data_IF_065245992558
#
_entry.id   IF_065245992558
#
_cell.length_a   1.000
_cell.length_b   1.000
_cell.length_c   1.000
_cell.angle_alpha   90.00
_cell.angle_beta   90.00
_cell.angle_gamma   90.00
#
_symmetry.space_group_name_H-M   'P 1'
#
loop_
_entity.id
_entity.type
_entity.pdbx_description
1 polymer ?
#
# COMPACT_ATOMS: atom_id res chain seq x y z
N UNK A 1 38.20 -39.93 37.65
CA UNK A 1 37.40 -39.67 37.21
C UNK A 1 35.87 -38.32 37.73
N UNK A 2 36.14 -38.19 38.71
CA UNK A 2 35.48 -36.74 39.29
C UNK A 2 35.38 -35.46 38.49
N UNK A 3 37.08 -35.30 38.02
CA UNK A 3 37.12 -33.73 37.19
C UNK A 3 36.44 -34.18 35.17
N UNK A 4 36.08 -35.69 34.87
CA UNK A 4 35.70 -35.45 33.69
C UNK A 4 33.98 -35.74 33.16
N UNK A 5 33.37 -35.62 34.65
CA UNK A 5 31.89 -35.48 34.93
C UNK A 5 31.86 -34.19 34.81
N UNK A 6 32.83 -32.70 35.74
CA UNK A 6 32.85 -31.88 35.78
C UNK A 6 32.84 -31.02 34.25
N UNK A 7 33.67 -31.04 33.58
CA UNK A 7 34.02 -31.10 32.12
C UNK A 7 32.57 -31.28 31.04
N UNK A 8 31.98 -32.32 31.12
CA UNK A 8 30.97 -32.89 30.21
C UNK A 8 29.87 -31.68 31.07
N UNK A 9 29.39 -31.71 31.90
CA UNK A 9 28.53 -31.00 32.15
C UNK A 9 28.75 -29.43 31.71
N UNK A 10 29.54 -29.18 32.02
CA UNK A 10 29.94 -27.00 31.63
C UNK A 10 29.79 -27.05 30.13
N UNK A 11 30.47 -28.38 29.33
CA UNK A 11 29.62 -28.39 28.02
C UNK A 11 28.50 -28.45 27.65
N UNK A 12 27.84 -29.51 28.35
CA UNK A 12 26.74 -29.31 27.62
C UNK A 12 25.12 -28.04 27.97
N UNK A 13 26.10 -27.60 29.32
CA UNK A 13 25.10 -26.32 30.13
C UNK A 13 25.37 -25.69 28.97
N UNK A 14 26.72 -25.10 28.27
CA UNK A 14 27.59 -24.33 27.07
C UNK A 14 26.37 -24.37 26.11
N UNK A 15 26.42 -25.84 25.57
CA UNK A 15 25.79 -25.85 24.14
C UNK A 15 24.44 -25.86 24.14
N UNK A 16 23.46 -25.91 25.30
CA UNK A 16 22.03 -25.06 25.44
C UNK A 16 22.20 -23.57 25.55
N UNK A 17 23.11 -22.86 25.66
CA UNK A 17 23.42 -21.10 25.92
C UNK A 17 23.26 -21.58 24.39
N UNK A 18 23.25 -22.01 23.76
CA UNK A 18 23.67 -22.30 21.85
C UNK A 18 22.21 -21.66 21.86
N UNK A 19 21.84 -19.96 21.36
CA UNK A 19 20.71 -19.85 20.63
C UNK A 19 19.25 -20.53 20.89
N UNK A 20 18.62 -19.82 21.89
CA UNK A 20 17.83 -19.06 22.04
C UNK A 20 17.57 -17.99 20.73
N UNK A 21 16.94 -17.92 19.70
CA UNK A 21 17.24 -17.26 18.61
C UNK A 21 15.89 -16.91 18.43
N UNK A 22 15.81 -15.64 19.10
CA UNK A 22 14.73 -14.72 19.12
C UNK A 22 13.76 -14.65 17.95
N UNK A 23 13.20 -15.23 17.73
CA UNK A 23 11.68 -14.80 16.31
C UNK A 23 11.81 -13.37 16.36
N UNK A 24 11.73 -12.76 14.92
CA UNK A 24 11.38 -11.65 14.92
C UNK A 24 9.85 -11.44 14.89
N UNK A 25 8.97 -11.28 15.38
CA UNK A 25 7.23 -11.31 15.48
C UNK A 25 6.80 -9.73 15.02
N UNK A 26 6.20 -10.25 14.08
CA UNK A 26 5.34 -9.09 12.97
C UNK A 26 4.06 -9.19 12.95
N UNK A 27 3.57 -8.14 13.28
CA UNK A 27 2.02 -7.91 13.68
C UNK A 27 1.56 -7.40 12.05
N UNK A 28 0.03 -7.98 11.66
CA UNK A 28 -0.19 -7.53 10.56
C UNK A 28 -1.68 -7.69 11.11
N UNK A 29 -2.31 -6.03 10.36
CA UNK A 29 -3.83 -5.76 10.73
C UNK A 29 -4.17 -5.48 9.11
N UNK A 30 -4.83 -5.87 8.55
CA UNK A 30 -5.32 -5.77 7.36
C UNK A 30 -6.88 -6.28 7.18
N UNK A 31 -8.02 -5.40 6.35
CA UNK A 31 -9.01 -5.88 6.24
C UNK A 31 -9.69 -7.18 5.46
N UNK A 32 -9.58 -8.41 5.95
CA UNK A 32 -9.97 -8.92 5.53
C UNK A 32 -11.51 -9.56 5.34
N UNK A 33 -12.47 -8.68 6.22
CA UNK A 33 -14.01 -8.42 6.20
C UNK A 33 -14.08 -7.02 5.93
N UNK A 34 -15.70 -6.83 5.38
CA UNK A 34 -16.33 -5.12 5.70
C UNK A 34 -15.73 -4.79 4.17
N UNK A 35 -16.28 -3.53 3.81
CA UNK A 35 -16.25 -2.52 2.51
C UNK A 35 -14.94 -3.09 1.97
N UNK A 36 -13.79 -3.18 2.49
CA UNK A 36 -12.41 -2.55 1.80
C UNK A 36 -11.68 -4.29 1.87
N UNK A 37 -12.84 -5.34 2.18
CA UNK A 37 -12.06 -7.10 1.87
C UNK A 37 -11.25 -7.03 0.78
N UNK A 38 -11.82 -5.97 -0.35
CA UNK A 38 -11.25 -6.32 -1.43
C UNK A 38 -9.54 -5.64 -1.63
N UNK A 39 -9.22 -5.42 -0.47
CA UNK A 39 -7.80 -4.41 -0.19
C UNK A 39 -7.03 -5.51 0.76
N UNK A 40 -7.28 -5.57 1.35
CA UNK A 40 -7.20 -6.97 2.44
C UNK A 40 -6.36 -8.38 1.90
N UNK A 41 -7.80 -8.92 1.78
CA UNK A 41 -7.13 -10.16 0.99
C UNK A 41 -5.99 -10.78 0.30
N UNK A 42 -6.00 -9.54 -0.97
CA UNK A 42 -4.83 -9.15 -1.79
C UNK A 42 -3.85 -9.46 -0.81
N UNK A 43 -3.64 -8.51 0.21
CA UNK A 43 -2.68 -8.03 0.92
C UNK A 43 -2.18 -9.39 1.85
N UNK A 44 -3.08 -10.14 2.76
CA UNK A 44 -2.97 -10.72 2.83
C UNK A 44 -1.80 -11.96 1.93
N UNK A 45 -2.89 -12.40 1.21
CA UNK A 45 -2.10 -13.05 0.30
C UNK A 45 -0.48 -12.98 -0.67
N UNK A 46 -0.12 -11.39 -0.40
CA UNK A 46 1.11 -11.13 -0.50
C UNK A 46 2.41 -11.42 0.45
N UNK A 47 1.63 -10.94 1.90
CA UNK A 47 2.28 -11.81 3.24
C UNK A 47 2.45 -13.11 3.41
N UNK A 48 1.69 -13.97 2.92
CA UNK A 48 1.65 -15.42 2.37
C UNK A 48 3.07 -15.86 1.86
N UNK A 49 3.17 -14.99 0.91
CA UNK A 49 4.85 -15.47 -0.23
C UNK A 49 5.96 -14.98 0.41
N UNK A 50 6.22 -14.49 1.56
CA UNK A 50 7.62 -13.80 2.54
C UNK A 50 8.35 -14.94 3.24
N UNK A 51 9.23 -14.77 2.72
CA UNK A 51 10.11 -16.47 3.55
C UNK A 51 9.99 -16.32 4.98
N UNK A 52 10.02 -17.53 5.35
CA UNK A 52 10.48 -18.07 6.75
C UNK A 52 11.24 -17.88 7.86
N UNK A 53 12.25 -17.22 7.27
CA UNK A 53 13.68 -16.49 7.63
C UNK A 53 14.00 -15.32 6.96
N UNK A 54 14.81 -14.59 8.07
CA UNK A 54 15.68 -13.63 7.37
C UNK A 54 16.98 -13.29 8.25
N UNK A 55 17.60 -13.66 7.32
CA UNK A 55 19.21 -13.61 8.47
C UNK A 55 19.30 -14.66 9.39
N UNK A 56 18.86 -15.36 8.79
CA UNK A 56 18.97 -16.91 10.09
C UNK A 56 17.66 -17.10 11.20
N UNK A 57 17.54 -15.59 11.55
CA UNK A 57 16.31 -15.43 12.44
C UNK A 57 14.56 -15.60 11.71
N UNK A 58 13.81 -16.74 12.30
CA UNK A 58 12.38 -17.41 11.72
C UNK A 58 11.40 -16.19 12.25
N UNK A 59 10.91 -15.80 11.22
CA UNK A 59 9.48 -14.48 10.86
C UNK A 59 7.91 -15.17 11.40
N UNK A 60 8.30 -14.66 12.82
CA UNK A 60 6.83 -15.15 13.28
C UNK A 60 5.60 -14.02 12.97
N UNK A 61 4.45 -14.38 11.79
CA UNK A 61 4.13 -13.70 11.32
C UNK A 61 2.67 -13.64 11.84
N UNK A 62 1.72 -12.96 12.64
CA UNK A 62 0.93 -12.63 13.27
C UNK A 62 -0.03 -11.47 12.44
N UNK A 63 -1.91 -12.44 11.46
CA UNK A 63 -2.53 -11.55 10.96
C UNK A 63 -3.86 -11.86 11.70
N UNK A 64 -4.54 -10.36 12.02
CA UNK A 64 -5.41 -10.26 12.46
C UNK A 64 -6.41 -9.58 11.63
N UNK A 65 -7.82 -9.46 11.12
CA UNK A 65 -8.81 -8.57 10.49
C UNK A 65 -9.08 -7.46 11.35
N UNK A 66 -9.03 -6.32 10.69
CA UNK A 66 -9.21 -4.89 11.41
C UNK A 66 -11.01 -4.59 10.73
N UNK A 67 -11.86 -5.60 9.94
CA UNK A 67 -12.90 -5.31 9.58
C UNK A 67 -13.15 -4.28 9.27
N UNK A 68 -12.23 -3.54 8.32
CA UNK A 68 -12.57 -2.36 8.20
C UNK A 68 -13.01 -1.19 8.91
N UNK A 69 -12.63 -1.61 10.12
CA UNK A 69 -13.29 -0.76 11.22
C UNK A 69 -11.98 -0.06 12.17
N UNK A 70 -11.55 1.29 12.26
CA UNK A 70 -10.48 2.16 12.69
C UNK A 70 -10.43 1.71 14.44
N UNK A 71 -11.81 1.27 15.11
CA UNK A 71 -11.53 1.15 16.35
C UNK A 71 -11.17 -0.66 16.42
N UNK A 72 -11.17 -1.56 15.46
CA UNK A 72 -10.95 -2.81 15.43
C UNK A 72 -9.19 -2.42 15.09
N UNK A 73 -8.84 -1.81 14.33
CA UNK A 73 -7.21 -1.27 14.25
C UNK A 73 -6.79 -1.36 14.80
N UNK A 74 -7.03 -0.30 15.98
CA UNK A 74 -6.42 0.42 16.88
C UNK A 74 -6.25 -1.06 18.23
N UNK A 75 -7.58 -2.02 18.42
CA UNK A 75 -7.50 -2.81 19.42
C UNK A 75 -6.30 -3.68 18.72
N UNK A 76 -6.19 -4.13 17.61
CA UNK A 76 -5.14 -5.27 16.80
C UNK A 76 -4.03 -4.87 17.22
N UNK A 77 -3.23 -3.47 17.03
CA UNK A 77 -2.18 -2.81 17.13
C UNK A 77 -1.87 -2.80 18.26
N UNK A 78 -2.89 -2.22 19.47
CA UNK A 78 -2.82 -2.32 20.57
C UNK A 78 -2.02 -3.88 21.45
N UNK A 79 -3.27 -4.86 20.94
CA UNK A 79 -2.55 -6.24 21.53
C UNK A 79 -1.22 -6.87 20.52
N UNK A 80 -0.65 -5.97 19.90
CA UNK A 80 0.58 -6.56 18.94
C UNK A 80 1.62 -5.74 19.85
N UNK A 81 1.29 -4.55 20.38
CA UNK A 81 2.53 -4.17 21.50
C UNK A 81 2.43 -4.52 22.35
N UNK A 82 1.15 -4.93 22.82
CA UNK A 82 0.84 -5.41 24.65
C UNK A 82 1.42 -6.64 24.85
N UNK A 83 0.58 -7.63 24.04
CA UNK A 83 0.28 -9.28 24.27
C UNK A 83 1.65 -9.55 23.54
N UNK A 84 1.39 -9.59 22.54
CA UNK A 84 2.10 -10.65 21.02
C UNK A 84 3.69 -9.79 21.31
N UNK A 85 3.85 -9.01 21.69
CA UNK A 85 5.34 -8.33 21.30
C UNK A 85 5.91 -7.83 20.79
N UNK A 86 5.37 -7.97 18.86
CA UNK A 86 5.57 -7.81 17.86
C UNK A 86 7.04 -6.27 18.19
N UNK A 87 8.00 -6.69 17.58
CA UNK A 87 9.26 -6.29 16.40
C UNK A 87 8.84 -4.99 15.69
N UNK A 88 7.86 -5.08 14.64
CA UNK A 88 7.10 -4.34 14.02
C UNK A 88 5.72 -4.60 13.39
N UNK A 89 5.02 -3.91 13.11
CA UNK A 89 3.35 -3.67 12.70
C UNK A 89 3.51 -3.61 10.96
N UNK A 90 2.43 -4.02 10.62
CA UNK A 90 2.44 -4.17 8.63
C UNK A 90 0.71 -3.67 8.87
N UNK A 91 0.55 -2.86 8.00
CA UNK A 91 -0.72 -2.37 7.40
C UNK A 91 -1.42 -0.94 8.12
N UNK A 92 -2.47 -0.52 8.42
CA UNK A 92 -3.60 -1.24 7.40
C UNK A 92 -3.64 -0.92 5.85
N UNK A 93 -4.12 -1.50 4.62
CA UNK A 93 -4.37 -1.35 3.34
C UNK A 93 -5.58 -0.39 3.65
N UNK A 94 -6.19 -0.20 4.15
CA UNK A 94 -7.17 1.11 4.63
C UNK A 94 -6.77 2.40 5.27
N UNK A 95 -6.62 3.47 4.41
CA UNK A 95 -5.87 4.78 5.02
C UNK A 95 -6.51 5.45 6.08
N UNK A 96 -7.74 4.93 6.79
CA UNK A 96 -8.32 5.52 8.14
C UNK A 96 -8.27 4.38 8.98
N UNK A 97 -7.90 3.83 8.84
CA UNK A 97 -7.50 2.49 9.71
C UNK A 97 -6.00 2.36 10.11
N UNK A 98 -5.07 2.73 9.24
CA UNK A 98 -3.83 2.62 9.13
C UNK A 98 -3.72 3.81 10.10
N UNK A 99 -3.88 4.99 9.93
CA UNK A 99 -3.58 6.63 10.28
C UNK A 99 -4.30 6.00 11.81
N UNK A 100 -5.00 5.43 12.20
CA UNK A 100 -5.87 5.17 13.71
C UNK A 100 -4.66 4.43 14.49
N UNK A 101 -4.14 3.28 13.74
CA UNK A 101 -3.20 2.36 14.47
C UNK A 101 -1.88 3.29 14.32
N UNK A 102 -1.51 4.28 13.37
CA UNK A 102 -0.15 4.55 13.52
C UNK A 102 0.02 5.91 15.09
N UNK A 103 -1.14 5.80 15.71
CA UNK A 103 -1.04 6.57 16.73
C UNK A 103 -0.38 5.74 18.20
N UNK A 104 -0.69 4.57 17.89
CA UNK A 104 -0.25 3.16 18.96
C UNK A 104 0.86 2.74 18.78
N UNK A 105 1.64 3.02 17.46
CA UNK A 105 2.75 2.47 16.93
C UNK A 105 3.37 3.64 17.64
N UNK A 106 3.27 5.00 17.23
CA UNK A 106 4.02 5.99 17.73
C UNK A 106 4.08 5.99 19.76
N UNK A 107 3.51 5.79 19.95
CA UNK A 107 2.68 5.75 21.75
C UNK A 107 3.90 4.16 21.87
N UNK A 108 3.96 3.30 21.66
CA UNK A 108 4.99 1.87 21.57
C UNK A 108 6.29 1.94 21.63
N UNK A 109 6.37 2.96 20.73
CA UNK A 109 8.07 3.08 19.80
C UNK A 109 8.47 1.71 19.04
N UNK A 110 7.18 1.32 18.14
CA UNK A 110 7.03 0.31 17.02
C UNK A 110 6.65 0.84 15.83
N UNK A 111 8.35 0.23 14.81
CA UNK A 111 7.66 0.86 13.28
C UNK A 111 6.37 0.17 12.96
N UNK A 112 5.74 1.07 12.34
CA UNK A 112 4.40 1.22 11.05
C UNK A 112 5.28 1.10 9.96
N UNK A 113 5.01 -0.04 9.08
CA UNK A 113 4.90 -0.13 7.70
C UNK A 113 3.29 -0.59 7.13
N UNK A 114 3.23 0.82 6.92
CA UNK A 114 1.48 1.35 6.25
C UNK A 114 1.18 0.49 4.87
N UNK A 115 0.53 -0.02 4.75
CA UNK A 115 -0.10 -0.53 2.98
C UNK A 115 -0.89 0.56 2.47
N UNK A 116 -1.24 1.75 3.09
CA UNK A 116 -1.67 2.72 2.48
C UNK A 116 -0.70 3.54 2.94
N UNK A 117 -1.30 4.85 1.67
CA UNK A 117 -1.06 5.92 1.30
C UNK A 117 -1.18 7.03 2.81
N UNK A 118 -0.87 7.02 3.80
CA UNK A 118 -1.33 7.64 4.93
C UNK A 118 -0.70 9.14 4.76
N UNK A 119 -1.74 10.35 5.32
CA UNK A 119 -1.17 11.35 5.49
C UNK A 119 -1.13 11.76 6.87
N UNK A 120 0.13 12.01 7.41
CA UNK A 120 -0.18 12.55 9.20
C UNK A 120 0.18 13.76 8.91
N UNK A 121 -0.43 14.55 10.12
CA UNK A 121 0.09 15.60 10.73
C UNK A 121 1.56 15.62 10.80
N UNK A 122 2.15 17.13 10.83
CA UNK A 122 3.84 17.21 10.79
C UNK A 122 4.44 16.54 12.78
N UNK A 123 4.98 15.95 12.67
CA UNK A 123 5.76 15.30 13.68
C UNK A 123 5.23 13.58 14.46
N UNK A 124 3.94 13.76 14.15
CA UNK A 124 2.98 12.35 14.29
C UNK A 124 3.67 10.91 13.34
N UNK A 125 4.08 11.57 12.29
CA UNK A 125 4.60 9.94 11.28
C UNK A 125 5.97 8.89 11.83
N UNK A 126 6.71 9.72 12.72
CA UNK A 126 8.39 9.57 13.05
C UNK A 126 8.63 7.79 13.24
N UNK A 127 7.43 7.02 13.70
CA UNK A 127 7.46 5.84 13.83
C UNK A 127 6.62 4.91 12.68
N UNK A 128 6.26 5.72 11.51
CA UNK A 128 5.14 5.17 10.33
C UNK A 128 5.70 5.64 9.02
N UNK A 129 6.06 4.45 8.29
CA UNK A 129 6.51 4.19 6.80
C UNK A 129 5.86 3.76 5.90
N UNK A 130 5.49 4.11 4.63
CA UNK A 130 4.96 3.44 3.76
C UNK A 130 5.07 3.11 2.84
N UNK A 131 4.42 1.86 2.44
CA UNK A 131 4.70 1.27 1.56
C UNK A 131 4.48 1.61 -0.26
N UNK A 132 3.06 2.02 0.13
CA UNK A 132 2.40 2.75 -1.14
C UNK A 132 3.27 4.15 -1.39
N UNK A 133 3.25 4.43 -2.58
CA UNK A 133 3.53 5.93 -3.24
C UNK A 133 2.72 6.63 -2.74
N UNK A 134 2.91 8.25 -1.85
CA UNK A 134 1.66 9.07 -1.81
C UNK A 134 1.10 9.66 -2.63
N UNK A 135 -0.32 9.79 -2.59
CA UNK A 135 -1.13 10.79 -3.57
C UNK A 135 -0.75 11.51 -4.39
N UNK A 136 -0.05 12.39 -4.13
CA UNK A 136 0.42 13.44 -5.06
C UNK A 136 1.56 12.93 -5.98
N UNK A 137 2.54 11.88 -5.84
CA UNK A 137 2.83 11.17 -6.87
C UNK A 137 2.39 10.27 -7.65
N UNK A 138 1.01 9.45 -7.55
CA UNK A 138 0.20 9.16 -8.22
C UNK A 138 -0.91 9.86 -8.88
N UNK A 139 -0.52 11.33 -8.37
CA UNK A 139 -1.60 12.00 -9.27
C UNK A 139 -0.34 12.58 -10.63
N UNK A 140 0.58 12.81 -10.24
CA UNK A 140 1.35 13.41 -11.47
C UNK A 140 0.61 12.72 -12.78
N UNK A 141 1.05 11.07 -13.26
CA UNK A 141 0.74 10.88 -14.60
C UNK A 141 -0.77 11.31 -15.20
N UNK A 142 -1.85 11.73 -14.01
CA UNK A 142 -2.95 12.06 -14.02
C UNK A 142 -3.02 13.44 -14.95
N UNK A 143 -2.52 14.17 -14.30
CA UNK A 143 -2.58 15.49 -14.60
C UNK A 143 -1.25 15.85 -15.67
N UNK A 144 -0.45 15.15 -15.99
CA UNK A 144 0.50 14.73 -17.05
C UNK A 144 -0.05 14.73 -18.20
N UNK A 145 -1.06 13.69 -18.58
CA UNK A 145 -2.19 13.00 -19.68
C UNK A 145 -2.98 14.03 -19.73
N UNK A 146 -3.84 14.78 -18.23
CA UNK A 146 -4.51 15.83 -18.56
C UNK A 146 -3.90 17.00 -19.46
N UNK A 147 -2.93 17.37 -19.14
CA UNK A 147 -2.10 18.32 -19.87
C UNK A 147 -1.91 18.23 -21.44
N UNK A 148 -1.50 16.68 -21.97
CA UNK A 148 -0.94 16.78 -22.81
C UNK A 148 -2.50 15.57 -24.12
N UNK A 149 -3.80 16.21 -23.58
CA UNK A 149 -4.64 15.79 -24.02
C UNK A 149 -5.46 17.00 -24.19
N UNK A 150 -5.21 18.30 -23.43
CA UNK A 150 -5.68 19.26 -23.50
C UNK A 150 -7.36 19.71 -22.84
N UNK A 151 -7.10 18.44 -21.43
CA UNK A 151 -8.19 19.07 -20.61
C UNK A 151 -7.94 20.24 -19.39
N UNK A 152 -9.12 20.84 -19.43
CA UNK A 152 -9.25 22.33 -18.82
C UNK A 152 -9.54 22.36 -17.56
N UNK A 153 -10.82 21.52 -17.73
CA UNK A 153 -11.50 21.43 -16.16
C UNK A 153 -11.67 20.07 -15.86
N UNK A 154 -11.46 19.78 -14.50
CA UNK A 154 -12.22 18.15 -14.19
C UNK A 154 -13.40 18.09 -12.77
N UNK A 155 -13.82 17.21 -12.81
CA UNK A 155 -14.82 16.78 -11.61
C UNK A 155 -14.03 15.81 -11.11
N UNK A 156 -14.17 15.77 -9.63
CA UNK A 156 -13.72 15.05 -8.46
C UNK A 156 -15.29 14.17 -7.73
N UNK A 157 -15.16 12.88 -7.56
CA UNK A 157 -15.98 12.11 -6.75
C UNK A 157 -15.02 11.24 -6.02
N UNK A 158 -15.00 10.94 -4.49
CA UNK A 158 -14.09 10.09 -3.89
C UNK A 158 -14.69 10.06 -2.13
N UNK A 159 -14.20 9.15 -1.68
CA UNK A 159 -14.46 8.90 -0.70
C UNK A 159 -14.58 9.74 0.37
N UNK A 160 -15.67 10.48 1.06
CA UNK A 160 -15.47 11.07 2.24
C UNK A 160 -15.14 10.57 3.35
N UNK A 161 -13.69 10.55 3.42
CA UNK A 161 -12.54 10.11 4.13
C UNK A 161 -11.30 10.59 3.99
N UNK A 162 -9.80 10.09 4.76
CA UNK A 162 -8.99 10.61 4.54
C UNK A 162 -7.96 10.17 3.08
N UNK A 163 -8.66 8.93 3.11
CA UNK A 163 -8.27 8.43 1.27
C UNK A 163 -8.76 9.59 0.17
N UNK A 164 -10.39 9.83 0.30
CA UNK A 164 -10.58 10.66 -0.57
C UNK A 164 -10.27 12.11 -0.61
N UNK A 165 -10.17 12.62 0.74
CA UNK A 165 -9.40 14.22 0.93
C UNK A 165 -8.25 14.36 0.86
N UNK A 166 -7.55 13.11 0.76
CA UNK A 166 -6.04 13.54 0.18
C UNK A 166 -5.42 13.21 -1.01
N UNK A 167 -6.26 12.71 -1.71
CA UNK A 167 -6.58 12.71 -3.33
C UNK A 167 -7.18 14.12 -3.78
N UNK A 168 -8.25 14.30 -3.44
CA UNK A 168 -8.90 15.65 -3.87
C UNK A 168 -7.91 17.19 -3.35
N UNK A 169 -7.29 16.81 -2.40
CA UNK A 169 -6.02 18.03 -1.65
C UNK A 169 -4.83 17.81 -3.19
N UNK A 170 -4.09 16.44 -3.55
CA UNK A 170 -3.54 16.71 -4.27
C UNK A 170 -3.36 17.27 -5.69
N UNK A 171 -4.48 16.23 -5.99
CA UNK A 171 -4.52 16.45 -7.74
C UNK A 171 -5.18 18.08 -7.69
N UNK A 172 -5.74 18.56 -6.89
CA UNK A 172 -6.29 20.14 -7.11
C UNK A 172 -5.32 20.78 -7.03
N UNK A 173 -3.78 20.56 -5.89
CA UNK A 173 -2.85 21.38 -6.28
C UNK A 173 -2.04 21.16 -7.20
N UNK A 174 -1.83 19.69 -7.85
CA UNK A 174 -1.13 19.83 -9.26
C UNK A 174 -1.97 20.59 -10.53
N UNK A 175 -3.25 20.51 -10.32
CA UNK A 175 -4.03 20.31 -11.54
C UNK A 175 -4.85 21.67 -11.86
N UNK A 176 -4.35 22.87 -10.60
CA UNK A 176 -4.17 24.29 -10.37
C UNK A 176 -2.75 24.92 -10.66
N UNK A 177 -1.51 24.14 -10.35
CA UNK A 177 -0.70 24.35 -10.75
C UNK A 177 -0.59 23.95 -12.41
N UNK A 178 -1.07 23.65 -13.51
CA UNK A 178 -1.33 23.16 -14.40
C UNK A 178 -2.34 23.85 -15.44
N UNK A 179 -2.81 24.85 -14.23
CA UNK A 179 -4.12 25.33 -15.50
C UNK A 179 -5.39 25.08 -15.54
N UNK A 180 -5.35 23.59 -14.88
CA UNK A 180 -6.48 23.02 -14.60
C UNK A 180 -7.62 22.88 -14.02
N UNK A 181 -8.88 23.18 -14.17
CA UNK A 181 -9.86 24.30 -13.19
C UNK A 181 -10.49 22.99 -12.29
N UNK A 182 -10.82 23.21 -10.98
CA UNK A 182 -11.81 21.84 -10.67
C UNK A 182 -13.29 22.74 -10.60
N UNK A 183 -14.39 21.75 -11.01
CA UNK A 183 -15.41 22.54 -11.04
C UNK A 183 -16.63 21.97 -10.55
N UNK A 184 -16.29 20.73 -9.98
CA UNK A 184 -17.51 20.20 -9.44
C UNK A 184 -16.68 18.93 -8.51
N UNK A 185 -17.13 18.89 -7.09
CA UNK A 185 -16.73 18.22 -5.85
C UNK A 185 -17.75 17.14 -4.91
N UNK A 186 -17.72 16.18 -5.64
CA UNK A 186 -18.84 14.95 -5.11
C UNK A 186 -18.15 13.72 -4.10
N UNK A 187 -19.02 13.41 -2.76
CA UNK A 187 -18.09 12.68 -1.95
C UNK A 187 -19.10 11.80 -1.34
N UNK A 188 -18.92 10.46 -1.57
CA UNK A 188 -19.45 9.22 -0.78
C UNK A 188 -18.81 8.25 0.15
N UNK A 189 -19.78 8.06 0.99
CA UNK A 189 -19.62 7.01 2.00
C UNK A 189 -18.61 5.76 1.27
N UNK A 190 -18.06 4.87 1.98
CA UNK A 190 -17.59 3.51 1.20
C UNK A 190 -18.85 2.24 1.66
N UNK A 191 -19.13 2.69 2.26
CA UNK A 191 -20.78 1.43 2.34
C UNK A 191 -21.67 2.20 1.45
N UNK A 192 -22.00 2.91 0.67
CA UNK A 192 -22.85 3.57 0.00
C UNK A 192 -22.99 2.77 -1.17
N UNK A 193 -24.13 2.08 -1.74
CA UNK A 193 -24.39 1.91 -3.03
C UNK A 193 -24.97 2.41 -4.19
N UNK A 194 -25.18 3.74 -4.10
CA UNK A 194 -25.22 4.47 -5.49
C UNK A 194 -24.76 6.02 -5.01
N UNK A 195 -24.53 6.77 -5.88
CA UNK A 195 -24.08 8.16 -6.19
C UNK A 195 -25.00 8.75 -6.95
N UNK A 196 -26.09 8.52 -7.31
CA UNK A 196 -27.00 8.56 -8.31
C UNK A 196 -26.89 10.45 -8.35
N UNK A 197 -27.15 11.22 -7.14
CA UNK A 197 -26.91 12.65 -7.12
C UNK A 197 -26.13 13.32 -7.21
N UNK A 198 -24.56 12.74 -6.66
CA UNK A 198 -23.20 13.20 -7.12
C UNK A 198 -23.39 13.09 -8.56
N UNK A 199 -23.43 11.83 -9.10
CA UNK A 199 -23.20 11.56 -10.54
C UNK A 199 -23.96 13.07 -11.52
N UNK A 200 -25.15 13.01 -11.09
CA UNK A 200 -26.08 13.80 -12.12
C UNK A 200 -25.22 15.41 -11.59
N UNK A 201 -24.77 16.13 -10.47
CA UNK A 201 -24.27 16.85 -10.31
C UNK A 201 -22.96 17.53 -11.61
N UNK A 202 -21.98 16.31 -11.30
CA UNK A 202 -20.53 16.36 -11.92
C UNK A 202 -20.83 16.15 -13.05
N UNK A 203 -21.99 15.29 -14.14
CA UNK A 203 -22.19 15.27 -15.29
C UNK A 203 -22.80 16.95 -15.65
N UNK A 204 -23.57 17.22 -15.08
CA UNK A 204 -24.81 18.59 -15.89
C UNK A 204 -23.30 19.62 -15.28
N UNK A 205 -21.80 19.90 -14.62
CA UNK A 205 -20.93 20.70 -14.63
C UNK A 205 -20.04 20.21 -16.16
N UNK A 206 -20.36 18.95 -16.52
CA UNK A 206 -19.45 19.16 -18.04
C UNK A 206 -18.22 19.43 -17.92
N UNK A 207 -17.31 18.60 -16.85
CA UNK A 207 -15.94 18.53 -17.13
C UNK A 207 -15.15 18.35 -18.50
N UNK A 208 -13.98 18.10 -18.51
CA UNK A 208 -13.39 17.63 -19.75
C UNK A 208 -12.97 16.36 -19.00
N UNK A 209 -12.88 16.20 -17.93
CA UNK A 209 -12.32 14.90 -17.22
C UNK A 209 -12.92 14.79 -15.53
N UNK A 210 -13.09 13.23 -15.43
CA UNK A 210 -13.77 12.95 -13.64
C UNK A 210 -12.58 12.27 -13.27
N UNK A 211 -12.27 12.48 -12.19
CA UNK A 211 -11.22 11.48 -11.32
C UNK A 211 -12.48 10.90 -10.12
N UNK A 212 -12.63 9.79 -10.39
CA UNK A 212 -12.86 8.62 -9.34
C UNK A 212 -11.64 8.29 -8.19
N UNK A 213 -11.80 8.50 -7.04
CA UNK A 213 -10.92 8.70 -5.82
C UNK A 213 -11.73 7.40 -4.63
N UNK A 214 -11.69 5.91 -5.33
CA UNK A 214 -12.20 5.23 -4.63
C UNK A 214 -11.47 3.73 -4.85
N UNK A 215 -11.65 2.42 -3.89
CA UNK A 215 -10.65 1.39 -4.57
C UNK A 215 -11.07 0.25 -4.65
N UNK A 216 -10.52 -0.77 -5.01
CA UNK A 216 -11.22 -1.97 -5.29
C UNK A 216 -12.03 -2.22 -6.02
N UNK A 217 -13.33 -3.18 -5.44
CA UNK A 217 -14.87 -3.25 -5.66
C UNK A 217 -15.87 -1.70 -6.10
N UNK A 218 -15.13 -1.17 -5.02
CA UNK A 218 -16.22 0.46 -4.80
C UNK A 218 -15.92 1.54 -5.94
N UNK A 219 -14.62 0.99 -6.49
CA UNK A 219 -14.39 2.09 -7.48
C UNK A 219 -15.10 1.90 -8.77
N UNK A 220 -15.69 0.85 -8.88
CA UNK A 220 -16.73 0.60 -10.13
C UNK A 220 -17.88 1.41 -10.04
N UNK A 221 -18.74 1.16 -8.96
CA UNK A 221 -19.98 1.81 -8.53
C UNK A 221 -19.96 3.05 -8.77
N UNK A 222 -19.16 3.88 -8.37
CA UNK A 222 -19.06 5.56 -8.97
C UNK A 222 -18.95 5.54 -10.77
N UNK A 223 -18.09 4.87 -11.30
CA UNK A 223 -17.39 5.15 -12.24
C UNK A 223 -19.12 4.48 -13.51
N UNK A 224 -19.77 3.53 -12.97
CA UNK A 224 -20.69 3.23 -13.69
C UNK A 224 -21.86 4.59 -13.28
N UNK A 225 -22.19 4.64 -12.40
CA UNK A 225 -23.00 5.64 -12.31
C UNK A 225 -23.11 7.02 -13.11
N UNK A 226 -21.79 7.30 -12.99
CA UNK A 226 -21.26 8.25 -14.27
C UNK A 226 -21.70 7.71 -15.98
N UNK A 227 -21.23 6.43 -15.74
CA UNK A 227 -21.46 6.03 -17.15
C UNK A 227 -23.12 5.93 -17.96
N UNK A 228 -24.14 5.34 -16.80
CA UNK A 228 -25.48 5.64 -17.03
C UNK A 228 -25.78 6.82 -17.21
N UNK A 229 -25.27 7.94 -16.86
CA UNK A 229 -25.97 9.24 -17.08
C UNK A 229 -24.79 9.89 -18.19
N UNK A 230 -24.29 9.14 -19.46
CA UNK A 230 -24.15 9.50 -20.34
C UNK A 230 -22.74 9.88 -20.24
N UNK A 231 -22.08 10.13 -19.37
CA UNK A 231 -20.41 10.53 -19.03
C UNK A 231 -19.55 9.74 -20.07
N UNK A 232 -18.55 10.24 -20.83
CA UNK A 232 -18.06 9.31 -21.89
C UNK A 232 -17.10 8.73 -20.66
N UNK A 233 -16.90 7.14 -20.91
CA UNK A 233 -16.06 6.57 -20.05
C UNK A 233 -14.33 7.12 -20.26
N UNK A 234 -14.35 7.11 -21.72
CA UNK A 234 -13.04 7.31 -21.51
C UNK A 234 -12.25 8.78 -21.08
N UNK A 235 -12.97 9.17 -20.47
CA UNK A 235 -13.07 10.80 -19.61
C UNK A 235 -13.10 10.56 -18.13
N UNK A 236 -12.68 9.30 -17.63
CA UNK A 236 -12.96 9.07 -16.46
C UNK A 236 -11.92 8.25 -16.09
N UNK A 237 -10.92 8.93 -15.04
CA UNK A 237 -10.17 8.52 -14.04
C UNK A 237 -10.07 7.80 -13.09
N UNK A 238 -9.17 7.21 -12.34
CA UNK A 238 -9.17 6.60 -11.29
C UNK A 238 -7.93 6.63 -10.39
N UNK A 239 -8.20 6.40 -9.32
CA UNK A 239 -6.83 6.61 -8.52
C UNK A 239 -6.16 5.35 -8.25
N UNK A 240 -4.88 5.18 -8.06
CA UNK A 240 -4.31 3.69 -7.78
C UNK A 240 -5.23 2.99 -6.86
N UNK A 241 -5.98 3.10 -5.94
CA UNK A 241 -6.56 1.89 -5.21
C UNK A 241 -7.94 1.15 -5.96
N UNK A 242 -7.76 1.98 -7.06
CA UNK A 242 -8.96 1.28 -8.33
C UNK A 242 -7.74 0.12 -9.33
N UNK A 243 -6.45 0.51 -9.10
CA UNK A 243 -5.90 -0.43 -9.76
C UNK A 243 -5.70 -2.30 -9.45
N UNK A 244 -7.44 -3.13 -9.40
CA UNK A 244 -7.40 -3.95 -9.54
C UNK A 244 -8.07 -4.86 -10.26
N UNK A 245 -7.86 -6.47 -10.85
CA UNK A 245 -8.65 -7.03 -11.26
C UNK A 245 -10.39 -6.82 -11.27
N UNK A 246 -10.43 -6.28 -9.92
CA UNK A 246 -12.15 -6.40 -8.95
C UNK A 246 -12.24 -5.36 -10.11
N UNK A 247 -11.95 -3.98 -10.42
CA UNK A 247 -12.38 -2.73 -11.38
C UNK A 247 -13.28 -3.25 -12.89
N UNK A 248 -12.27 -4.00 -13.36
CA UNK A 248 -12.45 -4.83 -14.47
C UNK A 248 -13.83 -5.34 -14.63
N UNK A 249 -13.83 -6.13 -13.22
CA UNK A 249 -14.89 -7.66 -13.28
C UNK A 249 -16.12 -6.61 -13.08
N UNK A 250 -15.76 -6.35 -12.13
CA UNK A 250 -17.35 -5.72 -11.35
C UNK A 250 -17.92 -4.06 -12.46
N UNK A 251 -16.78 -3.48 -12.92
CA UNK A 251 -17.25 -2.65 -13.99
C UNK A 251 -17.19 -3.02 -15.27
N UNK A 252 -16.63 -4.05 -16.03
CA UNK A 252 -17.38 -4.74 -17.00
C UNK A 252 -16.86 -3.70 -18.46
N UNK A 253 -18.12 -3.84 -19.43
CA UNK A 253 -17.84 -2.88 -20.51
C UNK A 253 -18.10 -1.60 -20.18
N UNK A 254 -18.29 -0.98 -18.96
CA UNK A 254 -18.26 0.29 -18.67
C UNK A 254 -17.12 1.28 -18.81
N UNK A 255 -16.35 0.02 -17.44
CA UNK A 255 -14.57 0.56 -17.24
C UNK A 255 -13.48 0.75 -18.41
N UNK A 256 -14.23 -0.41 -19.92
CA UNK A 256 -12.86 -0.10 -20.65
C UNK A 256 -12.89 1.05 -21.41
N UNK A 257 -11.39 1.24 -21.50
CA UNK A 257 -10.95 2.86 -22.27
C UNK A 257 -11.15 3.91 -21.26
N UNK A 258 -11.42 3.55 -19.73
CA UNK A 258 -10.79 4.27 -18.54
C UNK A 258 -9.37 4.22 -18.49
N UNK A 259 -9.11 5.15 -17.18
CA UNK A 259 -7.40 5.50 -16.91
C UNK A 259 -7.27 5.14 -15.48
N UNK A 260 -6.09 4.57 -15.01
CA UNK A 260 -5.79 4.38 -13.79
C UNK A 260 -4.26 4.50 -13.23
N UNK A 261 -4.51 5.55 -12.23
CA UNK A 261 -2.95 5.83 -11.85
C UNK A 261 -2.94 4.59 -11.31
N UNK A 262 -1.38 4.05 -11.39
CA UNK A 262 -0.68 2.66 -10.60
C UNK A 262 1.06 2.88 -10.70
N UNK A 263 1.46 2.20 -9.63
CA UNK A 263 2.80 1.49 -9.65
C UNK A 263 2.88 0.62 -10.98
N UNK A 264 4.27 0.60 -10.96
CA UNK A 264 4.52 -0.35 -12.12
C UNK A 264 4.60 -1.82 -12.27
N UNK A 265 4.57 -2.13 -10.87
CA UNK A 265 4.56 -3.71 -10.80
C UNK A 265 3.11 -4.40 -11.31
N UNK A 266 1.77 -3.63 -11.79
CA UNK A 266 1.03 -4.59 -12.99
C UNK A 266 1.82 -4.59 -14.03
N UNK A 267 2.33 -3.75 -14.87
CA UNK A 267 2.90 -3.80 -15.56
C UNK A 267 4.59 -4.10 -16.07
N UNK A 268 5.39 -5.03 -14.90
CA UNK A 268 6.75 -4.98 -15.48
C UNK A 268 6.93 -5.93 -16.11
N UNK A 269 5.86 -6.76 -16.95
CA UNK A 269 7.00 -7.44 -17.99
C UNK A 269 6.62 -6.37 -18.95
N UNK A 270 6.37 -5.40 -19.35
CA UNK A 270 6.24 -4.01 -20.36
C UNK A 270 6.99 -3.28 -19.83
N UNK A 271 7.72 -2.90 -19.02
CA UNK A 271 8.79 -1.97 -18.59
C UNK A 271 10.10 -2.54 -19.25
N UNK A 272 11.23 -1.25 -19.80
CA UNK A 272 12.30 -1.70 -20.33
C UNK A 272 13.27 -1.97 -18.72
N UNK A 273 14.07 -3.16 -20.06
CA UNK A 273 15.11 -3.85 -18.61
C UNK A 273 16.13 -3.24 -18.18
N UNK A 274 16.33 -1.82 -18.47
CA UNK A 274 16.77 -0.49 -17.02
C UNK A 274 15.80 -0.35 -15.89
N UNK A 275 14.58 -0.27 -15.95
CA UNK A 275 14.37 -0.24 -14.94
C UNK A 275 14.10 -1.24 -13.53
N UNK A 276 14.62 -0.39 -12.24
CA UNK A 276 14.89 -1.30 -11.93
C UNK A 276 13.85 -2.17 -10.99
N UNK A 277 12.69 -2.12 -10.87
CA UNK A 277 11.67 -2.59 -10.54
C UNK A 277 11.17 -3.52 -11.57
N UNK A 278 11.34 -3.76 -12.83
CA UNK A 278 10.93 -4.83 -13.66
C UNK A 278 11.35 -6.27 -13.31
N UNK A 279 12.74 -6.88 -12.43
CA UNK A 279 13.06 -7.91 -12.36
C UNK A 279 11.88 -8.58 -11.42
N UNK A 280 11.86 -7.55 -9.99
CA UNK A 280 10.87 -7.73 -8.91
C UNK A 280 9.61 -7.67 -9.24
N UNK A 281 8.74 -6.88 -10.00
CA UNK A 281 7.89 -6.93 -10.61
C UNK A 281 7.40 -8.24 -11.09
N UNK A 282 7.64 -8.80 -12.00
CA UNK A 282 8.13 -10.05 -12.39
C UNK A 282 7.39 -11.23 -11.75
N UNK A 283 8.86 -11.01 -10.85
CA UNK A 283 8.58 -12.17 -9.82
C UNK A 283 7.61 -11.93 -9.15
N UNK A 284 6.83 -11.10 -8.35
CA UNK A 284 5.78 -10.55 -7.76
C UNK A 284 4.47 -11.61 -8.68
N UNK A 285 4.39 -11.11 -10.16
CA UNK A 285 3.26 -11.45 -10.74
C UNK A 285 3.32 -12.51 -10.63
N UNK A 286 4.76 -13.83 -11.23
CA UNK A 286 4.79 -15.01 -11.14
C UNK A 286 4.38 -15.23 -9.80
N UNK A 287 5.21 -15.43 -9.20
CA UNK A 287 5.21 -15.81 -7.68
C UNK A 287 3.09 -15.73 -7.10
N UNK A 288 3.08 -14.62 -7.33
CA UNK A 288 1.30 -14.86 -6.84
C UNK A 288 0.45 -15.37 -7.36
N UNK A 289 0.72 -15.42 -8.84
CA UNK A 289 -0.33 -16.16 -9.73
C UNK A 289 -0.44 -17.20 -9.86
N UNK A 290 1.02 -17.80 -9.62
CA UNK A 290 1.16 -19.41 -9.47
C UNK A 290 0.53 -19.85 -7.84
N UNK A 291 0.52 -18.84 -6.47
CA UNK A 291 -0.14 -19.35 -5.77
C UNK A 291 -1.89 -18.60 -5.72
N UNK A 292 -2.12 -18.20 -6.45
CA UNK A 292 -3.62 -17.73 -6.42
C UNK A 292 -4.61 -17.53 -7.75
N UNK A 293 -3.30 -17.86 -8.68
CA UNK A 293 -4.42 -18.35 -10.47
C UNK A 293 -3.97 -16.85 -10.90
N UNK A 294 -4.35 -17.14 -12.15
CA UNK A 294 -3.96 -16.11 -13.15
C UNK A 294 -4.59 -15.00 -13.44
N UNK A 295 -3.81 -13.45 -13.36
CA UNK A 295 -4.50 -12.59 -13.82
C UNK A 295 -5.15 -11.85 -12.04
N UNK A 296 -4.30 -12.80 -11.20
CA UNK A 296 -5.11 -12.38 -9.57
C UNK A 296 -3.72 -11.37 -9.10
N UNK A 297 -2.36 -11.13 -9.85
CA UNK A 297 -1.97 -10.26 -9.11
C UNK A 297 -2.31 -8.80 -9.04
N UNK A 298 -1.98 -7.89 -7.89
CA UNK A 298 -2.70 -6.48 -7.72
C UNK A 298 -1.79 -5.72 -6.99
N UNK A 299 -2.30 -4.38 -6.96
CA UNK A 299 -1.32 -3.64 -6.46
C UNK A 299 -1.06 -3.98 -4.84
N UNK A 300 -2.65 -4.39 -4.46
CA UNK A 300 -2.73 -4.53 -2.62
C UNK A 300 -1.52 -5.74 -2.25
N UNK A 301 -1.47 -6.74 -3.42
CA UNK A 301 -0.47 -7.84 -3.17
C UNK A 301 1.03 -7.43 -3.48
N UNK A 302 0.93 -6.49 -4.36
CA UNK A 302 2.12 -6.20 -4.97
C UNK A 302 2.95 -5.37 -3.47
N UNK A 303 2.24 -4.13 -2.79
CA UNK A 303 2.67 -3.35 -1.70
C UNK A 303 3.27 -4.78 -0.66
N UNK A 304 2.23 -5.48 -0.35
CA UNK A 304 2.26 -6.75 0.46
C UNK A 304 3.65 -7.29 0.34
N UNK A 305 4.29 -7.77 -0.69
CA UNK A 305 4.91 -8.08 -1.46
C UNK A 305 6.21 -7.59 -1.36
N UNK A 306 6.48 -6.36 -1.59
CA UNK A 306 7.34 -5.51 -1.45
C UNK A 306 7.54 -5.34 0.30
N UNK A 307 6.70 -5.19 0.79
CA UNK A 307 7.61 -5.42 2.77
C UNK A 307 8.39 -6.01 2.58
N UNK A 308 8.23 -7.26 2.21
CA UNK A 308 9.51 -8.40 2.76
C UNK A 308 10.33 -8.08 1.84
N UNK A 309 10.76 -7.77 1.03
CA UNK A 309 11.74 -7.08 0.80
C UNK A 309 12.76 -5.63 1.57
N UNK A 310 11.98 -4.79 2.09
CA UNK A 310 12.20 -3.58 3.06
C UNK A 310 12.73 -4.97 4.25
N UNK A 311 11.91 -5.71 4.60
CA UNK A 311 12.65 -6.44 5.73
C UNK A 311 13.50 -7.50 5.45
N UNK A 312 13.92 -7.37 4.58
CA UNK A 312 15.19 -8.50 4.21
C UNK A 312 16.21 -7.85 4.20
N UNK A 313 16.25 -6.47 3.82
CA UNK A 313 17.35 -5.43 3.93
C UNK A 313 17.44 -4.85 5.31
N UNK A 314 16.39 -4.34 6.02
CA UNK A 314 16.24 -3.62 7.43
C UNK A 314 16.49 -4.95 8.63
N UNK A 315 16.13 -5.95 8.75
CA UNK A 315 16.52 -7.06 9.72
C UNK A 315 18.00 -7.18 10.39
N UNK A 316 18.59 -7.77 8.87
CA UNK A 316 20.59 -8.15 9.02
C UNK A 316 20.68 -6.54 10.05
N UNK A 317 20.49 -5.41 9.31
CA UNK A 317 20.93 -4.18 10.03
C UNK A 317 20.67 -4.03 11.51
N UNK A 318 19.18 -4.32 11.71
CA UNK A 318 18.84 -3.98 12.81
C UNK A 318 19.66 -5.38 14.07
N UNK A 319 19.87 -6.31 13.42
CA UNK A 319 20.28 -7.57 13.93
C UNK A 319 21.67 -7.19 14.93
N UNK A 320 22.79 -6.50 13.68
CA UNK A 320 23.81 -5.75 14.20
C UNK A 320 23.56 -5.20 15.38
N UNK A 321 22.93 -4.44 15.82
CA UNK A 321 22.88 -4.03 17.17
C UNK A 321 21.95 -4.21 18.03
N UNK A 322 20.55 -5.10 17.47
CA UNK A 322 20.08 -5.74 18.97
C UNK A 322 19.05 -6.76 18.66
N UNK A 323 19.00 -7.32 19.83
CA UNK A 323 17.90 -8.60 19.61
C UNK A 323 16.72 -8.67 19.42
N UNK A 324 15.95 -9.21 18.82
CA UNK A 324 14.37 -9.38 18.64
C UNK A 324 13.80 -9.45 19.58
N UNK A 325 12.70 -8.71 19.90
CA UNK A 325 12.14 -8.52 21.23
C UNK A 325 11.97 -7.44 21.86
N UNK A 326 13.04 -6.92 21.29
CA UNK A 326 13.98 -5.96 22.73
C UNK A 326 12.98 -4.39 22.11
N UNK A 327 13.50 -3.20 23.11
CA UNK A 327 12.90 -1.95 22.36
C UNK A 327 14.08 -1.25 21.92
N UNK A 328 14.96 -1.93 21.63
CA UNK A 328 16.10 -1.61 21.23
C UNK A 328 16.26 -2.15 19.73
N UNK A 329 15.66 -3.28 19.48
CA UNK A 329 15.67 -3.95 18.07
C UNK A 329 14.78 -2.85 17.50
N UNK A 330 13.54 -2.61 17.49
CA UNK A 330 12.89 -1.29 17.12
C UNK A 330 13.45 -0.31 16.85
N UNK A 331 14.04 0.69 17.66
CA UNK A 331 14.37 1.77 17.45
C UNK A 331 15.90 1.41 16.23
N UNK A 332 16.10 0.15 16.52
CA UNK A 332 17.48 -0.32 15.10
C UNK A 332 16.47 -0.40 13.90
N UNK A 333 15.31 -0.88 13.93
CA UNK A 333 14.54 -0.96 12.53
C UNK A 333 13.92 0.14 12.00
N UNK A 334 13.76 1.25 13.04
CA UNK A 334 13.24 2.45 12.72
C UNK A 334 14.35 3.11 11.86
N UNK A 335 15.93 2.92 12.94
CA UNK A 335 17.02 3.84 12.19
C UNK A 335 17.55 2.96 10.38
N UNK A 336 17.43 1.54 10.88
CA UNK A 336 17.74 0.85 9.18
C UNK A 336 16.68 1.71 8.31
N UNK A 337 15.24 1.37 8.67
CA UNK A 337 14.64 2.33 7.56
C UNK A 337 15.01 3.62 6.92
N UNK A 338 15.69 4.83 7.71
CA UNK A 338 15.99 5.83 7.63
C UNK A 338 17.34 5.59 6.94
N UNK A 339 18.19 5.09 6.88
CA UNK A 339 19.64 4.95 6.57
C UNK A 339 20.02 3.80 5.65
N UNK A 340 18.65 3.15 5.20
CA UNK A 340 19.42 1.62 4.41
C UNK A 340 19.47 1.93 3.10
N UNK A 341 18.88 3.75 2.30
CA UNK A 341 19.46 4.18 1.22
C UNK A 341 18.60 3.46 0.43
N UNK A 342 18.55 3.40 -0.67
CA UNK A 342 17.43 2.79 -2.14
C UNK A 342 17.26 0.97 -2.00
N UNK A 343 15.85 0.97 -1.82
CA UNK A 343 15.38 -0.52 -1.74
C UNK A 343 14.44 -0.45 -3.18
N UNK A 344 15.40 -0.98 -4.58
CA UNK A 344 14.63 -1.29 -5.25
C UNK A 344 13.33 -2.05 -4.66
N UNK A 345 11.84 -2.13 -5.79
CA UNK A 345 10.63 -3.32 -4.87
C UNK A 345 10.10 -3.34 -6.42
N UNK A 346 8.72 -3.79 -6.46
CA UNK A 346 8.10 -4.40 -7.20
C UNK A 346 7.22 -2.75 -8.19
N UNK A 347 7.05 -2.03 -7.07
CA UNK A 347 6.82 -0.45 -7.07
C UNK A 347 7.32 0.78 -7.42
N UNK A 348 8.67 0.25 -7.36
CA UNK A 348 9.60 1.42 -7.57
C UNK A 348 10.75 1.21 -6.92
N UNK A 349 11.88 2.51 -6.70
CA UNK A 349 12.09 2.70 -5.40
C UNK A 349 12.26 3.09 -4.23
N UNK A 350 12.36 2.49 -3.10
CA UNK A 350 12.30 3.15 -1.89
C UNK A 350 13.67 3.73 -1.77
N UNK A 351 13.21 5.06 -0.85
CA UNK A 351 14.49 5.50 -0.37
C UNK A 351 14.18 6.53 0.95
N UNK A 352 13.79 5.78 2.20
CA UNK A 352 13.36 6.57 3.32
C UNK A 352 14.57 7.38 3.87
N UNK A 353 14.18 8.43 4.60
CA UNK A 353 15.15 9.40 5.78
C UNK A 353 14.34 9.46 6.72
N UNK A 354 14.84 10.06 7.49
CA UNK A 354 14.26 10.43 8.48
C UNK A 354 13.53 11.90 8.31
N UNK A 355 13.37 12.88 7.68
CA UNK A 355 12.83 13.49 6.98
C UNK A 355 11.49 12.99 5.84
N UNK A 356 11.66 12.32 5.25
CA UNK A 356 10.80 11.52 4.16
C UNK A 356 10.63 10.28 4.62
N UNK A 357 9.73 9.69 5.04
CA UNK A 357 8.83 8.24 5.25
C UNK A 357 7.63 7.78 4.22
N UNK A 358 7.62 8.50 3.18
CA UNK A 358 6.86 7.57 1.88
C UNK A 358 8.24 7.52 0.86
N UNK A 359 9.36 8.53 0.71
CA UNK A 359 10.37 7.23 0.19
C UNK A 359 10.32 7.28 -1.45
N UNK A 360 8.98 7.35 -2.19
CA UNK A 360 9.07 7.18 -3.17
C UNK A 360 9.30 8.66 -4.10
N UNK A 361 9.83 8.23 -5.33
CA UNK A 361 10.51 9.76 -6.31
C UNK A 361 9.12 9.73 -6.87
N UNK A 362 9.11 11.24 -7.42
CA UNK A 362 7.98 12.16 -8.41
C UNK A 362 7.58 10.74 -9.43
N UNK A 363 8.80 10.42 -10.48
CA UNK A 363 8.56 9.54 -11.64
C UNK A 363 8.30 7.98 -11.16
N UNK A 364 7.79 7.55 -10.05
CA UNK A 364 7.20 6.25 -10.07
C UNK A 364 5.78 5.56 -10.37
N UNK A 365 5.37 6.96 -10.38
CA UNK A 365 3.88 6.57 -10.81
C UNK A 365 3.67 6.86 -12.37
N UNK A 366 2.76 5.43 -12.98
CA UNK A 366 2.52 5.72 -14.10
C UNK A 366 0.89 5.38 -14.17
N UNK A 367 0.40 5.56 -15.71
CA UNK A 367 -0.64 5.82 -16.25
C UNK A 367 -1.40 4.74 -16.60
N UNK A 368 -2.18 3.78 -16.29
CA UNK A 368 -2.73 2.38 -17.40
C UNK A 368 -3.84 2.82 -18.04
N UNK A 369 -4.73 1.99 -18.48
CA UNK A 369 -5.89 2.59 -19.40
C UNK A 369 -6.30 0.95 -19.40
N UNK A 370 -7.58 0.44 -19.33
CA UNK A 370 -8.26 -0.65 -19.41
C UNK A 370 -8.51 -0.87 -21.08
N UNK A 371 -8.48 -1.72 -21.74
CA UNK A 371 -7.88 -2.44 -23.04
C UNK A 371 -8.47 -4.17 -22.98
N UNK A 372 -9.31 -4.24 -23.70
CA UNK A 372 -9.63 -5.87 -23.48
C UNK A 372 -9.90 -6.38 -22.40
N UNK A 373 -10.20 -5.10 -21.20
CA UNK A 373 -10.24 -5.88 -20.46
C UNK A 373 -8.91 -6.88 -19.43
N UNK A 374 -7.99 -5.96 -19.85
CA UNK A 374 -6.55 -5.89 -19.39
C UNK A 374 -5.66 -4.44 -18.86
N UNK A 375 -4.42 -4.23 -18.57
CA UNK A 375 -3.82 -3.03 -18.19
C UNK A 375 -2.96 -2.89 -19.22
N UNK A 376 -3.01 -1.05 -19.89
CA UNK A 376 -2.01 -0.78 -21.20
C UNK A 376 -1.37 0.21 -20.55
N UNK A 377 -0.43 0.08 -20.70
CA UNK A 377 0.61 1.89 -20.03
C UNK A 377 0.21 2.64 -21.17
N UNK A 378 -0.07 3.79 -20.49
CA UNK A 378 -0.24 5.19 -20.87
C UNK A 378 1.03 5.25 -22.07
N UNK A 379 1.35 5.96 -23.46
CA UNK A 379 2.63 6.31 -23.44
C UNK A 379 2.54 8.15 -23.93
#
# INVERSE_FOLDING_TARGET
>A
MKHLKTWLATAALAALAAAAQADVTIGVSVPLTGPTSALGIPSKNGISLWPATIAGEKLNVIVLDDATDPTVGVKNARRFVTEDKVDLIVGSSATPIAIAMSDVAAEAQTVQLALSPIQLPEGKGAWTFRLPQSTAVMAIPIVEHWKKTGVKTFGFVGYSDAYGEAWLKDITALATAAGIKNVGVERFARADTSITGQALKLVGANPDAILVAASGSGAAMPHKGLVERGYPKGKIYQTHGAATLDLIRVGGKDVEGSFVSSGPALVATKLPDSNPSKAIGVRFIEQYEKAFGPKSANQFGAHAFDAAIVLEKIIPMALKKAKPGTKEFRAALKEALETAGRIPVSQGVLNYTAADHFGFTPDTGVLLKVVNGDWEVVK
#
